data_IF_666738522869
#
_entry.id   IF_666738522869
#
_cell.length_a   1.000
_cell.length_b   1.000
_cell.length_c   1.000
_cell.angle_alpha   90.00
_cell.angle_beta   90.00
_cell.angle_gamma   90.00
#
_symmetry.space_group_name_H-M   'P 1'
#
loop_
_entity.id
_entity.type
_entity.pdbx_description
1 polymer ?
#
# COMPACT_ATOMS: atom_id res chain seq x y z
N UNK A 1 0.31 -43.34 -39.74
CA UNK A 1 0.67 -42.67 -38.36
C UNK A 1 1.74 -41.65 -38.37
N UNK A 2 1.41 -40.59 -37.91
CA UNK A 2 1.97 -39.26 -38.16
C UNK A 2 3.15 -39.28 -37.01
N UNK A 3 4.12 -39.36 -37.15
CA UNK A 3 5.15 -39.20 -36.02
C UNK A 3 4.81 -37.60 -35.60
N UNK A 4 4.52 -37.30 -33.97
CA UNK A 4 4.36 -35.71 -33.95
C UNK A 4 5.91 -35.30 -33.34
N UNK A 5 6.67 -34.92 -33.91
CA UNK A 5 8.09 -34.32 -33.28
C UNK A 5 7.42 -32.95 -32.69
N UNK A 6 6.60 -33.05 -31.55
CA UNK A 6 6.47 -31.57 -31.00
C UNK A 6 7.76 -31.51 -30.20
N UNK A 7 7.69 -30.31 -29.96
CA UNK A 7 8.98 -29.37 -29.76
C UNK A 7 10.74 -29.82 -30.74
N UNK A 8 10.34 -30.63 -31.68
CA UNK A 8 11.69 -30.08 -32.44
C UNK A 8 11.34 -30.12 -34.20
N UNK A 9 12.53 -28.94 -34.90
CA UNK A 9 12.19 -28.30 -35.78
C UNK A 9 14.02 -29.30 -36.77
N UNK A 10 13.76 -29.40 -38.16
CA UNK A 10 14.81 -30.16 -38.99
C UNK A 10 14.84 -30.75 -39.61
N UNK A 11 15.44 -31.24 -40.50
CA UNK A 11 15.56 -32.51 -41.45
C UNK A 11 15.49 -33.82 -40.25
N UNK A 12 16.69 -33.54 -39.83
CA UNK A 12 16.66 -34.87 -38.54
C UNK A 12 16.03 -34.44 -36.94
N UNK A 13 15.38 -34.03 -36.61
CA UNK A 13 14.41 -33.57 -35.56
C UNK A 13 15.88 -32.33 -34.68
N UNK A 14 17.04 -32.45 -35.55
CA UNK A 14 18.23 -31.61 -34.42
C UNK A 14 18.17 -29.86 -33.75
N UNK A 15 16.96 -29.63 -34.05
CA UNK A 15 16.96 -28.12 -33.52
C UNK A 15 15.35 -28.11 -32.64
N UNK A 16 15.73 -27.44 -31.35
CA UNK A 16 14.57 -27.50 -30.50
C UNK A 16 13.65 -26.02 -30.97
N UNK A 17 12.76 -26.41 -31.19
CA UNK A 17 11.44 -25.47 -31.81
C UNK A 17 11.30 -24.36 -30.54
N UNK A 18 11.65 -22.63 -30.97
CA UNK A 18 12.01 -21.87 -29.78
C UNK A 18 10.11 -21.66 -29.68
N UNK A 19 9.81 -22.02 -28.62
CA UNK A 19 8.18 -21.68 -28.38
C UNK A 19 8.32 -20.05 -27.53
N UNK A 20 9.17 -19.64 -27.37
CA UNK A 20 9.01 -17.98 -26.86
C UNK A 20 9.06 -16.98 -28.32
N UNK A 21 9.18 -17.44 -29.46
CA UNK A 21 9.00 -16.68 -30.89
C UNK A 21 7.77 -15.72 -30.79
N UNK A 22 6.23 -16.43 -30.11
CA UNK A 22 5.35 -16.27 -29.90
C UNK A 22 4.70 -15.49 -28.95
N UNK A 23 6.12 -14.91 -28.45
CA UNK A 23 6.28 -13.95 -26.99
C UNK A 23 4.36 -14.32 -25.81
N UNK A 24 4.55 -15.39 -25.25
CA UNK A 24 3.57 -16.06 -24.50
C UNK A 24 3.50 -15.87 -22.78
N UNK A 25 4.31 -14.53 -22.76
CA UNK A 25 4.44 -14.15 -21.30
C UNK A 25 3.89 -12.76 -21.41
N UNK A 26 3.02 -12.65 -20.34
CA UNK A 26 2.07 -10.98 -20.07
C UNK A 26 3.06 -10.50 -19.11
N UNK A 27 2.45 -9.04 -19.09
CA UNK A 27 3.83 -8.02 -18.02
C UNK A 27 4.78 -8.32 -18.27
N UNK A 28 5.29 -8.34 -19.23
CA UNK A 28 6.97 -8.07 -19.21
C UNK A 28 7.96 -9.21 -18.32
N UNK A 29 7.10 -10.38 -18.12
CA UNK A 29 7.75 -11.69 -18.21
C UNK A 29 8.44 -12.09 -18.86
N UNK A 30 9.45 -12.19 -18.46
CA UNK A 30 10.83 -13.09 -19.25
C UNK A 30 10.40 -14.94 -20.04
N UNK A 31 10.21 -14.87 -20.93
CA UNK A 31 9.91 -16.20 -21.09
C UNK A 31 11.50 -17.25 -21.59
N UNK A 32 11.22 -18.37 -21.19
CA UNK A 32 12.35 -19.06 -21.10
C UNK A 32 12.35 -20.09 -22.21
N UNK A 33 12.57 -20.81 -23.67
CA UNK A 33 12.76 -21.69 -23.60
C UNK A 33 13.27 -22.98 -23.09
N UNK A 34 12.35 -23.92 -23.81
CA UNK A 34 12.26 -25.62 -23.39
C UNK A 34 12.05 -26.67 -24.47
N UNK A 35 12.24 -28.10 -23.88
CA UNK A 35 12.29 -28.86 -25.00
C UNK A 35 10.44 -29.20 -24.90
N UNK A 36 9.37 -28.27 -25.93
CA UNK A 36 8.24 -28.49 -26.11
C UNK A 36 7.88 -27.75 -25.78
N UNK A 37 8.13 -27.23 -24.43
CA UNK A 37 7.64 -26.26 -23.60
C UNK A 37 8.26 -25.08 -23.32
N UNK A 38 7.60 -24.14 -22.96
CA UNK A 38 8.46 -22.55 -22.23
C UNK A 38 8.18 -22.20 -20.67
N UNK A 39 8.33 -21.65 -20.26
CA UNK A 39 7.96 -21.26 -18.62
C UNK A 39 8.50 -20.07 -18.65
N UNK A 40 7.40 -18.86 -18.17
CA UNK A 40 7.49 -17.31 -17.88
C UNK A 40 7.89 -17.05 -16.50
N UNK A 41 9.35 -16.62 -16.40
CA UNK A 41 9.53 -16.16 -15.54
C UNK A 41 9.06 -14.36 -15.09
N UNK A 42 8.24 -14.48 -14.13
CA UNK A 42 7.38 -12.88 -13.92
C UNK A 42 8.17 -12.24 -13.09
N UNK A 43 8.15 -10.71 -13.57
CA UNK A 43 8.42 -9.71 -12.93
C UNK A 43 7.36 -9.90 -11.56
N UNK A 44 8.22 -8.84 -10.50
CA UNK A 44 7.83 -8.52 -9.10
C UNK A 44 6.58 -7.87 -9.17
N UNK A 45 5.40 -8.68 -8.56
CA UNK A 45 4.46 -7.75 -8.24
C UNK A 45 2.93 -8.79 -9.82
N UNK A 46 3.83 -9.83 -10.28
CA UNK A 46 2.62 -10.96 -11.13
C UNK A 46 2.96 -12.08 -10.65
N UNK A 47 2.18 -12.98 -11.14
CA UNK A 47 2.06 -14.83 -10.73
C UNK A 47 1.21 -15.05 -12.13
N UNK A 48 1.30 -16.76 -12.03
CA UNK A 48 0.47 -17.48 -13.17
C UNK A 48 1.27 -17.91 -13.98
N UNK A 49 1.18 -18.60 -14.45
CA UNK A 49 2.11 -19.61 -15.50
C UNK A 49 2.21 -19.12 -16.96
N UNK A 50 1.37 -17.50 -17.22
CA UNK A 50 1.71 -16.54 -18.13
C UNK A 50 2.31 -15.46 -17.34
N UNK A 51 2.30 -15.12 -16.41
CA UNK A 51 2.49 -13.97 -15.61
C UNK A 51 1.10 -13.11 -15.78
N UNK A 52 0.03 -13.62 -15.94
CA UNK A 52 -1.11 -12.77 -15.89
C UNK A 52 -2.03 -12.57 -15.25
N UNK A 53 -1.65 -13.07 -13.85
CA UNK A 53 -2.43 -12.65 -12.34
C UNK A 53 -1.68 -11.64 -11.80
N UNK A 54 -1.93 -10.23 -11.63
CA UNK A 54 -1.84 -9.16 -10.61
C UNK A 54 -2.17 -9.77 -9.51
N UNK A 55 -0.65 -9.76 -8.30
CA UNK A 55 -0.57 -10.16 -6.93
C UNK A 55 -1.24 -8.98 -6.43
N UNK A 56 -2.28 -9.61 -5.69
CA UNK A 56 -2.66 -8.36 -4.90
C UNK A 56 -2.59 -8.25 -3.18
N UNK A 57 -1.62 -7.07 -3.39
CA UNK A 57 -0.78 -6.75 -1.83
C UNK A 57 -1.76 -6.80 -1.02
N UNK A 58 -2.63 -6.37 -1.20
CA UNK A 58 -4.07 -5.77 0.03
C UNK A 58 -4.69 -7.16 0.68
N UNK A 59 -4.61 -7.93 0.06
CA UNK A 59 -5.13 -9.47 0.64
C UNK A 59 -4.53 -9.80 1.80
N UNK A 60 -4.06 -9.35 2.29
CA UNK A 60 -2.84 -9.61 3.65
C UNK A 60 -4.09 -8.53 4.73
N UNK A 61 -3.89 -7.36 3.96
CA UNK A 61 -4.86 -6.43 5.16
C UNK A 61 -4.00 -5.81 6.01
N UNK A 62 -3.35 -5.04 5.34
CA UNK A 62 -1.80 -4.46 5.95
C UNK A 62 -2.21 -3.03 6.30
N UNK A 63 -3.68 -2.69 5.84
CA UNK A 63 -3.79 -1.02 6.75
C UNK A 63 -4.58 -1.15 7.97
N UNK A 64 -3.75 -0.23 9.05
CA UNK A 64 -4.82 -0.62 9.87
C UNK A 64 -5.61 0.51 10.54
N UNK A 65 -6.56 0.60 11.42
CA UNK A 65 -7.29 1.53 11.96
C UNK A 65 -8.32 2.02 11.12
N UNK A 66 -8.95 0.73 10.25
CA UNK A 66 -10.20 1.39 9.13
C UNK A 66 -9.11 2.20 8.63
N UNK A 67 -8.16 1.96 7.95
CA UNK A 67 -7.62 2.54 6.32
C UNK A 67 -8.00 1.51 5.10
N UNK A 68 -8.12 2.28 4.39
CA UNK A 68 -8.70 1.83 3.16
C UNK A 68 -6.80 0.99 1.92
N UNK A 69 -6.91 0.24 1.70
CA UNK A 69 -6.11 -0.39 1.05
C UNK A 69 -5.98 -0.28 -0.42
N UNK A 70 -5.13 0.26 -0.95
CA UNK A 70 -4.89 0.66 -2.27
C UNK A 70 -3.84 -0.46 -2.96
N UNK A 71 -4.04 -1.43 -3.70
CA UNK A 71 -3.50 -2.44 -4.44
C UNK A 71 -2.82 -1.55 -5.48
N UNK A 72 -1.65 -1.77 -6.16
CA UNK A 72 -0.41 -1.00 -6.73
C UNK A 72 0.79 -2.66 -6.96
N UNK A 73 0.87 -2.50 -8.47
CA UNK A 73 1.90 -3.87 -8.85
C UNK A 73 3.21 -3.20 -8.17
N UNK A 74 3.12 -4.47 -7.15
CA UNK A 74 4.62 -4.87 -6.43
C UNK A 74 4.66 -4.14 -4.99
N UNK A 75 3.54 -3.41 -5.20
CA UNK A 75 3.26 -2.83 -3.36
C UNK A 75 2.10 -2.59 -2.76
N UNK A 76 1.66 -1.66 -1.72
CA UNK A 76 0.09 -1.30 -1.86
C UNK A 76 0.42 0.25 -0.98
N UNK A 77 -0.72 1.00 -0.61
CA UNK A 77 -1.01 2.14 -0.23
C UNK A 77 -1.97 2.19 0.37
N UNK A 78 -1.87 2.80 2.15
CA UNK A 78 -3.07 2.81 2.79
C UNK A 78 -3.30 4.13 2.99
N UNK A 79 -4.48 4.27 2.32
CA UNK A 79 -5.24 5.57 3.08
C UNK A 79 -6.24 5.67 4.10
N UNK A 80 -5.18 6.29 5.12
CA UNK A 80 -5.56 6.36 6.39
C UNK A 80 -7.29 7.10 6.87
N UNK A 81 -7.82 6.71 7.61
CA UNK A 81 -9.36 7.35 8.23
C UNK A 81 -8.79 8.47 8.96
N UNK A 82 -9.55 9.26 8.93
CA UNK A 82 -10.05 10.81 10.14
C UNK A 82 -8.87 10.34 11.45
N UNK A 83 -7.99 10.62 11.88
CA UNK A 83 -7.47 10.83 13.03
C UNK A 83 -6.27 9.92 13.09
N UNK A 84 -5.99 9.07 12.01
CA UNK A 84 -4.26 8.10 11.53
C UNK A 84 -3.53 8.60 10.83
N UNK A 85 -2.34 8.24 10.82
CA UNK A 85 -1.63 8.39 9.82
C UNK A 85 -0.43 7.34 10.13
N UNK A 86 1.07 7.36 9.35
CA UNK A 86 1.66 6.59 9.00
C UNK A 86 1.42 6.07 7.59
N UNK A 87 2.79 4.86 7.07
CA UNK A 87 2.74 3.83 6.17
C UNK A 87 1.58 2.78 6.28
N UNK A 88 1.18 2.29 7.52
CA UNK A 88 -0.07 1.16 7.82
C UNK A 88 -1.26 2.09 8.44
N UNK A 89 -1.59 3.40 8.05
CA UNK A 89 -2.15 3.95 9.30
C UNK A 89 -2.36 3.61 10.76
N UNK A 90 -1.26 2.65 10.92
CA UNK A 90 -0.94 2.27 12.53
C UNK A 90 -0.62 3.38 13.99
N UNK A 91 -0.42 4.76 13.37
CA UNK A 91 -0.11 5.82 14.24
C UNK A 91 -1.08 6.68 14.27
N UNK A 92 -1.57 7.00 15.35
CA UNK A 92 -2.66 7.74 16.30
C UNK A 92 -2.19 9.34 16.44
N UNK A 93 -3.09 10.50 15.18
CA UNK A 93 -2.84 11.87 15.61
C UNK A 93 -2.93 12.37 17.02
N UNK A 94 -2.03 12.79 17.81
CA UNK A 94 -2.82 13.58 18.93
C UNK A 94 -3.54 14.92 18.44
N UNK A 95 -4.29 14.80 18.39
CA UNK A 95 -5.03 16.30 18.17
C UNK A 95 -4.92 17.48 19.37
N UNK A 96 -4.55 17.13 20.37
CA UNK A 96 -5.03 18.51 21.54
C UNK A 96 -3.19 18.71 21.46
N UNK A 97 -2.26 18.89 20.74
CA UNK A 97 -1.34 19.28 20.38
C UNK A 97 -1.69 20.68 19.39
N UNK A 98 -2.82 20.48 19.07
CA UNK A 98 -3.22 21.71 18.28
C UNK A 98 -4.11 22.57 19.43
N UNK A 99 -4.48 22.23 20.62
CA UNK A 99 -4.92 22.97 21.60
C UNK A 99 -6.93 23.29 21.28
N UNK A 100 -7.39 21.82 21.43
CA UNK A 100 -8.37 22.39 20.01
C UNK A 100 -9.73 22.69 21.24
N UNK A 101 -9.26 22.43 22.39
CA UNK A 101 -10.40 22.70 23.50
C UNK A 101 -10.27 24.20 23.85
N UNK A 102 -11.52 25.10 23.87
CA UNK A 102 -11.70 26.83 24.29
C UNK A 102 -11.70 27.04 25.68
N UNK A 103 -12.07 27.97 25.78
CA UNK A 103 -12.06 28.20 27.48
C UNK A 103 -11.61 27.86 28.26
N UNK A 104 -10.59 27.82 28.29
CA UNK A 104 -9.46 27.06 29.42
C UNK A 104 -10.24 25.23 29.57
N UNK A 105 -10.83 24.76 28.78
CA UNK A 105 -11.26 23.34 28.25
C UNK A 105 -9.55 22.60 28.66
N UNK A 106 -9.69 21.31 29.70
CA UNK A 106 -8.65 20.42 29.30
C UNK A 106 -9.01 19.21 27.90
N UNK A 107 -7.77 19.21 27.39
CA UNK A 107 -7.48 18.53 26.69
C UNK A 107 -6.98 17.08 26.43
N UNK A 108 -7.93 15.99 26.10
CA UNK A 108 -7.40 14.30 26.21
C UNK A 108 -7.48 13.47 24.79
N UNK A 109 -6.24 13.04 24.38
CA UNK A 109 -6.24 12.58 23.19
C UNK A 109 -6.45 11.02 23.44
N UNK A 110 -7.51 10.56 22.07
CA UNK A 110 -8.40 9.32 22.40
C UNK A 110 -7.72 8.38 20.86
N UNK A 111 -8.21 7.78 21.20
CA UNK A 111 -7.92 6.48 19.56
C UNK A 111 -8.42 7.01 18.80
N UNK A 112 -8.22 7.91 17.39
CA UNK A 112 -9.42 8.36 16.92
C UNK A 112 -9.87 10.09 16.62
N UNK A 113 -9.25 10.28 17.57
CA UNK A 113 -9.43 11.49 17.45
C UNK A 113 -9.27 12.42 19.23
N UNK A 114 -10.58 13.10 20.20
CA UNK A 114 -9.59 13.82 21.31
C UNK A 114 -11.46 14.05 22.10
N UNK A 115 -10.95 14.68 23.22
CA UNK A 115 -12.25 14.66 24.30
C UNK A 115 -11.96 16.06 25.02
N UNK A 116 -12.40 16.84 24.97
CA UNK A 116 -12.83 18.21 25.46
C UNK A 116 -13.77 18.33 27.30
N UNK A 117 -13.05 18.49 28.55
CA UNK A 117 -13.27 18.36 29.49
C UNK A 117 -13.64 20.17 30.08
N UNK A 118 -15.36 20.17 30.20
CA UNK A 118 -15.17 21.48 30.28
C UNK A 118 -15.36 22.04 31.80
N UNK A 119 -15.22 23.63 31.84
CA UNK A 119 -15.05 23.79 32.90
C UNK A 119 -16.55 23.90 33.85
N UNK A 120 -16.85 24.23 35.03
CA UNK A 120 -18.32 24.39 35.03
C UNK A 120 -18.86 25.62 34.52
N UNK A 121 -20.08 25.15 34.26
CA UNK A 121 -20.52 26.45 33.21
C UNK A 121 -20.83 26.15 31.44
N UNK A 122 -19.58 25.10 31.13
CA UNK A 122 -19.74 25.28 29.78
C UNK A 122 -20.03 24.17 29.33
N UNK A 123 -20.65 23.60 27.92
CA UNK A 123 -20.94 21.83 27.72
C UNK A 123 -20.13 21.76 26.05
N UNK A 124 -19.40 20.72 25.84
CA UNK A 124 -18.64 20.13 25.11
C UNK A 124 -18.78 20.64 23.69
N UNK A 125 -20.18 21.04 23.45
CA UNK A 125 -20.02 21.47 22.11
C UNK A 125 -19.81 22.95 22.14
N UNK A 126 -19.74 23.71 23.03
CA UNK A 126 -19.26 25.18 23.32
C UNK A 126 -17.95 25.28 23.39
N UNK A 127 -17.06 24.53 23.27
CA UNK A 127 -15.81 24.07 23.45
C UNK A 127 -14.63 23.46 23.03
N UNK A 128 -15.11 23.06 21.74
CA UNK A 128 -14.44 22.10 20.82
C UNK A 128 -14.37 22.59 19.78
N UNK A 129 -13.50 23.26 18.96
CA UNK A 129 -13.37 23.39 17.81
C UNK A 129 -13.24 22.30 16.83
N UNK A 130 -13.76 22.65 15.69
CA UNK A 130 -13.73 21.30 14.82
C UNK A 130 -12.32 21.38 14.46
N UNK A 131 -11.88 20.28 14.02
CA UNK A 131 -10.60 20.20 13.74
C UNK A 131 -10.14 20.37 12.43
N UNK A 132 -11.15 20.84 11.67
CA UNK A 132 -11.19 21.29 10.44
C UNK A 132 -10.95 22.69 10.11
N UNK A 133 -10.33 23.01 10.80
CA UNK A 133 -9.80 24.52 10.06
C UNK A 133 -8.78 24.68 10.00
N UNK A 134 -8.65 24.87 8.54
CA UNK A 134 -7.80 24.98 7.49
C UNK A 134 -5.76 25.22 7.42
N UNK A 135 -6.26 25.71 8.73
CA UNK A 135 -4.49 26.04 10.03
C UNK A 135 -3.95 25.38 10.75
N UNK A 136 -4.96 24.90 11.19
CA UNK A 136 -5.13 23.69 12.15
C UNK A 136 -4.28 22.35 11.63
N UNK A 137 -4.79 22.21 10.15
CA UNK A 137 -4.71 20.78 9.53
C UNK A 137 -2.82 20.52 9.30
N UNK A 138 -2.42 22.31 8.43
CA UNK A 138 -1.64 22.33 8.10
C UNK A 138 -0.55 21.61 9.14
N UNK A 139 -0.86 22.11 10.76
CA UNK A 139 0.40 21.63 11.65
C UNK A 139 0.72 20.62 12.16
N UNK A 140 -0.60 19.98 11.99
CA UNK A 140 -0.37 18.22 12.17
C UNK A 140 0.05 17.79 10.87
N UNK A 141 -0.21 17.87 9.68
CA UNK A 141 0.23 17.66 8.44
C UNK A 141 1.61 17.86 8.63
N UNK A 142 2.18 19.14 9.07
CA UNK A 142 3.66 19.65 8.84
C UNK A 142 4.62 18.62 9.73
N UNK A 143 4.25 17.92 10.63
CA UNK A 143 4.07 17.51 11.92
C UNK A 143 4.28 15.81 11.80
N UNK A 144 3.23 15.29 10.70
CA UNK A 144 3.21 13.88 10.08
C UNK A 144 4.73 14.37 9.18
N UNK A 145 5.06 15.02 8.26
CA UNK A 145 6.17 14.88 7.70
C UNK A 145 7.73 15.18 8.65
N UNK A 146 7.39 15.59 9.72
CA UNK A 146 8.64 15.58 10.71
C UNK A 146 8.78 14.09 11.90
N UNK A 147 7.37 13.94 11.68
CA UNK A 147 7.65 12.46 12.21
C UNK A 147 8.08 11.06 11.33
N UNK A 148 8.58 11.43 9.95
CA UNK A 148 8.88 10.34 9.26
C UNK A 148 10.67 10.39 9.40
N UNK A 149 11.13 11.02 9.96
CA UNK A 149 12.63 10.73 9.82
C UNK A 149 13.42 10.93 10.64
N UNK A 150 12.51 10.00 11.68
CA UNK A 150 13.75 9.10 12.93
C UNK A 150 13.77 7.57 12.14
N UNK A 151 13.10 6.83 11.21
CA UNK A 151 13.53 5.71 11.06
C UNK A 151 14.42 5.27 9.52
N UNK A 152 15.34 6.76 9.14
CA UNK A 152 16.24 6.45 7.87
C UNK A 152 17.25 7.28 8.39
N UNK A 153 17.69 5.83 9.56
CA UNK A 153 19.00 6.03 9.69
C UNK A 153 19.28 5.27 8.95
N UNK A 154 20.06 4.80 8.29
CA UNK A 154 21.26 3.56 7.72
C UNK A 154 20.63 2.12 7.23
N UNK A 155 20.90 2.37 6.14
CA UNK A 155 21.80 1.29 4.63
C UNK A 155 22.26 2.39 3.72
N UNK A 156 23.57 2.01 3.70
CA UNK A 156 25.05 1.65 3.30
C UNK A 156 25.99 2.22 4.01
#
# INVERSE_FOLDING_TARGET
MKWETKGFEGTYCEVNSDECISHPCQNEGLCVDGVNHYRCSCQHGFTGTLCEVEINECSSRPCKNNGTCLDLVNRFNCICAPGYYGSLCELDVNECETLPCLHGGSCINRHGGYQCFCPPGFTAASVSQSASSREQEKKIEMKKLLGEDKDREITY
#
